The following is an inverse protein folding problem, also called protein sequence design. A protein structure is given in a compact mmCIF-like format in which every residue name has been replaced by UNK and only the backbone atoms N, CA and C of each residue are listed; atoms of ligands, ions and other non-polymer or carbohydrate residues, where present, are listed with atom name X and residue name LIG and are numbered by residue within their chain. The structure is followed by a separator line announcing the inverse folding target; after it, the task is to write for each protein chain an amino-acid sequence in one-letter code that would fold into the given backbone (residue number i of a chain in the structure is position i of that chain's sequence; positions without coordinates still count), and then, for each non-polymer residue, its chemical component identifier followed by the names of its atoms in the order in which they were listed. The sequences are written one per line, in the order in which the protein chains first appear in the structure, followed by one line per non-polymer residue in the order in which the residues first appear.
data_IF_091393392456
#
_entry.id   IF_091393392456
#
_cell.length_a   1.000
_cell.length_b   1.000
_cell.length_c   1.000
_cell.angle_alpha   90.00
_cell.angle_beta   90.00
_cell.angle_gamma   90.00
#
_symmetry.space_group_name_H-M   'P 1'
#
loop_
_entity.id
_entity.type
_entity.pdbx_description
1 polymer ?
#
# COMPACT_ATOMS: atom_id res chain seq x y z
N UNK A 1 -11.03 3.04 -12.30
CA UNK A 1 -10.65 3.34 -11.25
C UNK A 1 -11.19 5.11 -10.62
N UNK A 2 -11.75 6.17 -11.42
CA UNK A 2 -12.39 7.38 -10.65
C UNK A 2 -13.41 7.10 -11.99
N UNK A 3 -14.77 7.71 -11.07
CA UNK A 3 -15.96 7.92 -11.58
C UNK A 3 -16.04 8.97 -12.50
N UNK A 4 -15.20 10.28 -11.73
CA UNK A 4 -15.37 11.58 -11.86
C UNK A 4 -14.39 11.95 -13.52
N UNK A 5 -14.48 13.18 -13.89
CA UNK A 5 -13.93 13.59 -15.12
C UNK A 5 -12.37 13.97 -14.68
N UNK A 6 -12.58 14.82 -13.42
CA UNK A 6 -11.04 15.37 -12.89
C UNK A 6 -11.12 15.03 -11.32
N UNK A 7 -10.01 15.22 -11.17
CA UNK A 7 -9.32 15.36 -9.90
C UNK A 7 -8.72 16.83 -9.41
N UNK A 8 -8.62 17.49 -8.17
CA UNK A 8 -7.78 18.78 -7.95
C UNK A 8 -6.59 17.80 -7.72
N UNK A 9 -5.67 18.78 -7.59
CA UNK A 9 -3.86 18.59 -7.29
C UNK A 9 -3.51 18.46 -5.97
N UNK A 10 -4.45 19.43 -5.23
CA UNK A 10 -4.04 19.99 -3.77
C UNK A 10 -4.06 18.64 -2.84
N UNK A 11 -4.86 17.65 -2.91
CA UNK A 11 -4.88 16.38 -1.94
C UNK A 11 -3.55 15.62 -2.30
N UNK A 12 -3.07 15.75 -3.20
CA UNK A 12 -1.72 14.83 -4.01
C UNK A 12 -0.11 15.59 -3.81
N UNK A 13 -0.53 17.29 -3.94
CA UNK A 13 0.89 18.18 -3.75
C UNK A 13 1.36 18.14 -2.67
N UNK A 14 2.32 17.37 -2.16
CA UNK A 14 2.67 17.43 -0.85
C UNK A 14 3.89 18.01 -0.97
N UNK A 15 4.77 18.04 -1.92
CA UNK A 15 6.25 18.35 -2.50
C UNK A 15 6.05 19.83 -3.09
N UNK A 16 6.35 21.16 -2.10
CA UNK A 16 7.22 21.80 -2.48
C UNK A 16 6.80 22.61 -4.32
N UNK A 17 7.88 21.79 -4.94
CA UNK A 17 8.20 21.75 -6.57
C UNK A 17 7.07 21.12 -6.97
N UNK A 18 6.21 21.78 -7.45
CA UNK A 18 5.23 21.43 -8.78
C UNK A 18 5.62 20.44 -9.99
N UNK A 19 6.75 20.99 -10.37
CA UNK A 19 7.66 20.58 -11.46
C UNK A 19 8.06 18.92 -11.29
N UNK A 20 8.50 18.54 -9.95
CA UNK A 20 8.85 16.93 -9.56
C UNK A 20 7.71 16.19 -9.96
N UNK A 21 6.21 17.16 -8.99
CA UNK A 21 5.37 15.58 -9.14
C UNK A 21 5.15 16.08 -10.16
N UNK A 22 4.74 16.94 -11.40
CA UNK A 22 4.32 16.43 -13.16
C UNK A 22 5.16 15.67 -13.01
N UNK A 23 6.72 16.01 -13.37
CA UNK A 23 8.04 14.88 -14.19
C UNK A 23 7.79 13.33 -13.59
N UNK A 24 7.40 13.34 -12.34
CA UNK A 24 6.94 11.72 -11.41
C UNK A 24 5.57 11.39 -12.36
N UNK A 25 4.90 11.91 -12.79
CA UNK A 25 3.47 11.67 -13.00
C UNK A 25 3.95 11.21 -14.50
N UNK A 26 4.26 12.43 -15.33
CA UNK A 26 4.73 11.43 -16.43
C UNK A 26 5.84 10.16 -16.74
N UNK A 27 6.74 10.32 -16.04
CA UNK A 27 7.63 8.96 -15.96
C UNK A 27 6.69 7.81 -15.55
N UNK A 28 5.76 7.67 -14.74
CA UNK A 28 4.93 6.52 -14.16
C UNK A 28 3.97 6.30 -15.04
N UNK A 29 3.14 7.28 -16.09
CA UNK A 29 2.22 7.01 -17.03
C UNK A 29 3.08 5.78 -18.02
N UNK A 30 4.39 6.76 -18.74
CA UNK A 30 4.94 5.98 -19.83
C UNK A 30 5.20 4.47 -19.32
N UNK A 31 6.03 4.43 -18.40
CA UNK A 31 6.18 3.20 -17.83
C UNK A 31 5.48 2.08 -17.12
N UNK A 32 4.00 2.56 -16.81
CA UNK A 32 3.30 1.40 -16.31
C UNK A 32 1.77 1.52 -17.12
N UNK A 33 1.45 2.15 -18.44
CA UNK A 33 0.43 2.19 -19.08
C UNK A 33 0.25 1.20 -19.74
N UNK A 34 1.31 0.21 -20.02
CA UNK A 34 0.91 -0.64 -20.20
C UNK A 34 0.52 -2.06 -19.42
N UNK A 35 0.68 -1.95 -18.41
CA UNK A 35 0.16 -2.96 -16.91
C UNK A 35 -1.13 -2.06 -16.38
N UNK A 36 -1.41 -1.01 -16.18
CA UNK A 36 -2.50 -0.08 -15.98
C UNK A 36 -3.82 -0.64 -17.26
N UNK A 37 -3.16 -1.29 -18.31
CA UNK A 37 -4.66 -1.39 -19.48
C UNK A 37 -4.63 -3.35 -19.28
N UNK A 38 -3.61 -4.09 -19.16
CA UNK A 38 -3.62 -5.10 -18.97
C UNK A 38 -4.43 -5.79 -17.86
N UNK A 39 -4.47 -4.27 -16.88
CA UNK A 39 -5.06 -5.06 -15.16
C UNK A 39 -6.41 -4.68 -15.59
N UNK A 40 -6.94 -4.05 -16.50
CA UNK A 40 -8.56 -4.19 -16.96
C UNK A 40 -8.68 -4.95 -17.83
N UNK A 41 -7.86 -5.48 -18.75
CA UNK A 41 -8.15 -6.29 -20.12
C UNK A 41 -7.96 -7.89 -19.68
N UNK A 42 -7.11 -7.94 -18.89
CA UNK A 42 -6.90 -9.59 -18.39
C UNK A 42 -7.03 -9.83 -17.14
N UNK A 43 -8.50 -10.61 -17.18
CA UNK A 43 -8.74 -11.17 -15.83
C UNK A 43 -8.18 -12.38 -14.95
N UNK A 44 -7.31 -12.79 -15.75
CA UNK A 44 -6.16 -13.55 -15.02
C UNK A 44 -4.65 -12.55 -14.18
N UNK A 45 -4.55 -11.45 -15.00
CA UNK A 45 -3.39 -10.38 -14.51
C UNK A 45 -3.95 -10.23 -13.29
N UNK A 46 -5.64 -9.43 -13.66
CA UNK A 46 -5.69 -8.85 -12.41
C UNK A 46 -5.98 -9.69 -10.81
N UNK A 47 -6.61 -11.19 -11.11
CA UNK A 47 -6.05 -12.01 -9.94
C UNK A 47 -5.15 -12.57 -9.47
N UNK A 48 -4.27 -12.35 -10.80
CA UNK A 48 -2.77 -12.38 -10.03
C UNK A 48 -1.82 -11.41 -8.72
N UNK A 49 -2.36 -10.23 -9.35
CA UNK A 49 -1.67 -9.22 -8.57
C UNK A 49 -2.85 -8.85 -7.60
N UNK A 50 -3.93 -9.65 -7.77
CA UNK A 50 -4.83 -9.28 -5.96
C UNK A 50 -3.97 -10.59 -5.33
N UNK A 51 -3.79 -11.25 -5.50
CA UNK A 51 -3.27 -12.25 -4.64
C UNK A 51 -1.77 -11.97 -4.40
N UNK A 52 -0.97 -11.64 -5.51
CA UNK A 52 -0.04 -11.20 -4.61
C UNK A 52 0.25 -10.09 -3.41
N UNK A 53 -0.59 -9.24 -3.92
CA UNK A 53 -1.26 -8.33 -2.91
C UNK A 53 -1.25 -8.91 -1.38
N UNK A 54 -2.36 -9.84 -1.23
CA UNK A 54 -2.63 -10.63 -0.22
C UNK A 54 -1.21 -11.32 0.81
N UNK A 55 -0.52 -11.77 -0.11
CA UNK A 55 0.60 -12.30 0.22
C UNK A 55 1.29 -11.49 0.81
N UNK A 56 1.66 -10.18 0.63
CA UNK A 56 2.31 -8.61 1.15
C UNK A 56 1.76 -8.87 2.37
N UNK A 57 0.20 -8.69 2.96
CA UNK A 57 -0.39 -8.67 3.99
C UNK A 57 -0.20 -9.79 5.11
N UNK A 58 -0.33 -11.10 4.76
CA UNK A 58 -0.01 -11.97 5.25
C UNK A 58 1.47 -12.26 5.84
N UNK A 59 2.39 -11.71 4.63
CA UNK A 59 3.75 -11.92 5.29
C UNK A 59 4.09 -10.98 6.11
N UNK A 60 3.76 -9.87 6.50
CA UNK A 60 3.70 -9.05 7.35
C UNK A 60 3.27 -9.36 8.71
N UNK A 61 2.29 -10.08 8.53
CA UNK A 61 1.60 -10.79 9.91
C UNK A 61 2.64 -11.70 10.51
N UNK A 62 3.13 -12.86 9.82
CA UNK A 62 3.89 -13.80 10.39
C UNK A 62 5.35 -13.46 10.82
N UNK A 63 5.95 -12.39 10.68
CA UNK A 63 7.03 -11.73 11.33
C UNK A 63 6.95 -11.42 12.46
N UNK A 64 5.75 -11.44 12.94
CA UNK A 64 5.32 -11.22 14.97
C UNK A 64 4.93 -12.13 15.21
N UNK A 65 5.12 -13.67 15.14
CA UNK A 65 5.21 -14.76 15.82
C UNK A 65 6.75 -14.88 16.75
N UNK A 66 6.71 -14.48 17.66
CA UNK A 66 7.19 -14.77 18.97
C UNK A 66 7.59 -16.60 19.37
N UNK A 67 8.43 -16.88 19.33
CA UNK A 67 8.68 -18.55 20.18
C UNK A 67 7.53 -19.25 20.98
N UNK A 68 6.71 -20.02 20.50
CA UNK A 68 5.98 -20.61 21.26
C UNK A 68 6.45 -21.13 22.87
N UNK A 69 6.23 -20.55 23.73
CA UNK A 69 6.50 -20.49 25.33
C UNK A 69 5.48 -21.08 26.15
N UNK A 70 4.82 -22.48 26.49
CA UNK A 70 4.07 -23.14 26.85
C UNK A 70 4.19 -22.26 28.37
N UNK A 71 2.74 -21.57 28.74
CA UNK A 71 2.88 -21.51 30.54
C UNK A 71 1.46 -20.90 30.54
N UNK A 72 0.26 -21.26 30.79
CA UNK A 72 -0.67 -20.89 31.98
C UNK A 72 -1.74 -20.14 31.81
N UNK A 73 -3.15 -20.64 31.83
CA UNK A 73 -4.46 -19.81 32.34
C UNK A 73 -4.02 -18.79 33.29
N UNK A 74 -4.78 -17.40 32.79
CA UNK A 74 -5.71 -16.81 34.37
C UNK A 74 -5.93 -15.64 33.61
N UNK A 75 -7.21 -15.40 33.61
CA UNK A 75 -8.74 -14.26 33.59
C UNK A 75 -8.14 -12.61 33.91
N UNK A 76 -8.90 -12.01 33.22
CA UNK A 76 -9.62 -10.67 34.11
C UNK A 76 -9.14 -9.46 33.40
N UNK A 77 -10.07 -8.68 32.45
CA UNK A 77 -10.87 -7.65 32.35
C UNK A 77 -9.91 -6.20 33.13
N UNK A 78 -9.64 -5.06 32.04
CA UNK A 78 -10.07 -3.82 32.45
C UNK A 78 -9.16 -2.95 31.31
N UNK A 79 -9.86 -2.16 30.81
CA UNK A 79 -9.58 -0.79 30.25
C UNK A 79 -7.77 0.22 30.20
N UNK A 80 -7.67 0.19 28.51
CA UNK A 80 -6.70 0.92 28.33
C UNK A 80 -5.89 1.59 26.78
N UNK A 81 -6.65 3.01 26.90
CA UNK A 81 -5.55 3.73 26.25
C UNK A 81 -5.91 3.20 24.30
N UNK A 82 -6.29 4.49 23.71
CA UNK A 82 -5.36 4.66 22.06
C UNK A 82 -4.52 4.53 22.26
N UNK A 83 -3.88 4.36 21.28
CA UNK A 83 -2.42 3.69 20.94
C UNK A 83 -2.81 4.37 19.34
N UNK A 84 -2.88 5.36 18.70
CA UNK A 84 -2.64 6.09 17.60
C UNK A 84 -1.05 5.61 17.48
N UNK A 85 -1.13 4.68 16.44
CA UNK A 85 0.72 4.48 16.00
C UNK A 85 0.69 3.94 14.88
N UNK A 86 -0.11 3.89 13.70
CA UNK A 86 -0.42 3.37 12.78
C UNK A 86 0.84 3.09 12.14
N UNK A 87 1.91 2.00 11.81
CA UNK A 87 3.23 2.30 10.92
C UNK A 87 3.02 2.26 9.47
N UNK A 88 3.45 3.71 9.90
CA UNK A 88 3.67 4.23 7.64
C UNK A 88 4.62 3.64 7.35
N UNK A 89 4.31 1.95 6.65
CA UNK A 89 5.94 1.95 6.10
C UNK A 89 5.59 2.91 4.83
N UNK A 90 7.06 3.40 4.43
CA UNK A 90 7.27 4.62 3.53
C UNK A 90 7.51 3.26 2.45
N UNK A 91 6.38 3.77 1.55
CA UNK A 91 6.15 3.23 0.49
C UNK A 91 7.39 3.99 -0.98
N UNK A 92 8.51 4.35 -0.31
CA UNK A 92 9.37 4.69 -1.89
C UNK A 92 9.54 3.76 -2.39
N UNK A 93 8.65 3.91 -4.04
CA UNK A 93 8.85 3.05 -5.00
C UNK A 93 10.25 3.88 -5.13
N UNK A 94 11.25 2.90 -5.52
CA UNK A 94 12.83 3.03 -5.96
C UNK A 94 12.62 3.76 -7.15
N UNK A 95 11.93 4.87 -8.34
CA UNK A 95 12.16 4.97 -9.26
C UNK A 95 13.42 4.86 -10.35
N UNK A 96 14.37 4.99 -9.63
CA UNK A 96 15.88 4.78 -10.28
C UNK A 96 16.38 4.04 -11.12
N UNK A 97 15.67 3.00 -11.49
CA UNK A 97 16.04 1.71 -12.80
C UNK A 97 14.74 1.79 -13.87
#
# INVERSE_FOLDING_TARGET
MGNEISYPLKPFLVEPDKERFWQRCLRLIQRLSPQMLRLNADPHFFTQVFQDLKNEGEAAAAGTGGPPNGGTSTTSSTTARDSCAAGAKHWTMNLDR
#
